data_IF_095425605289
#
_entry.id   IF_095425605289
#
_cell.length_a   1.000
_cell.length_b   1.000
_cell.length_c   1.000
_cell.angle_alpha   90.00
_cell.angle_beta   90.00
_cell.angle_gamma   90.00
#
_symmetry.space_group_name_H-M   'P 1'
#
loop_
_entity.id
_entity.type
_entity.pdbx_description
1 polymer ?
#
# COMPACT_ATOMS: atom_id res chain seq x y z
N UNK A 1 -2.51 -54.53 -0.01
CA UNK A 1 -1.93 -53.68 0.87
C UNK A 1 -2.90 -52.13 0.75
N UNK A 2 -3.63 -51.95 2.09
CA UNK A 2 -4.41 -50.42 1.73
C UNK A 2 -3.79 -49.86 2.59
N UNK A 3 -3.15 -48.71 1.66
CA UNK A 3 -2.79 -47.28 2.01
C UNK A 3 -3.93 -46.41 2.67
N UNK A 4 -4.35 -46.13 4.39
CA UNK A 4 -5.44 -45.41 4.21
C UNK A 4 -4.41 -44.43 4.79
N UNK A 5 -5.12 -43.22 3.94
CA UNK A 5 -4.33 -41.43 4.31
C UNK A 5 -5.06 -40.84 4.92
N UNK A 6 -5.87 -41.57 6.51
CA UNK A 6 -6.49 -40.49 6.93
C UNK A 6 -6.31 -39.31 8.03
N UNK A 7 -4.66 -39.52 7.96
CA UNK A 7 -4.03 -38.63 9.71
C UNK A 7 -2.78 -38.04 8.72
N UNK A 8 -3.38 -37.71 7.40
CA UNK A 8 -2.32 -36.08 6.58
C UNK A 8 -2.78 -34.86 7.02
N UNK A 9 -1.77 -33.91 7.61
CA UNK A 9 -2.35 -33.28 8.10
C UNK A 9 -2.95 -32.08 6.86
N UNK A 10 -4.28 -31.72 7.33
CA UNK A 10 -4.66 -30.55 6.13
C UNK A 10 -4.12 -29.50 6.06
N UNK A 11 -3.62 -29.69 4.75
CA UNK A 11 -2.94 -28.55 3.96
C UNK A 11 -3.39 -27.24 4.70
N UNK A 12 -2.34 -26.88 5.18
CA UNK A 12 -2.73 -25.31 5.63
C UNK A 12 -3.05 -24.23 4.42
N UNK A 13 -4.50 -24.08 4.02
CA UNK A 13 -4.80 -23.22 3.57
C UNK A 13 -3.83 -21.64 3.57
N UNK A 14 -3.42 -21.28 2.46
CA UNK A 14 -2.68 -20.07 2.12
C UNK A 14 -3.50 -19.23 2.81
N UNK A 15 -2.65 -18.32 4.20
CA UNK A 15 -3.78 -17.00 4.30
C UNK A 15 -3.72 -16.09 3.41
N UNK A 16 -4.97 -15.60 2.92
CA UNK A 16 -4.82 -15.13 1.51
C UNK A 16 -5.18 -13.68 2.64
N UNK A 17 -4.93 -12.13 2.22
CA UNK A 17 -5.58 -11.28 2.41
C UNK A 17 -6.83 -10.61 1.46
N UNK A 18 -8.34 -10.25 2.10
CA UNK A 18 -8.70 -9.80 1.56
C UNK A 18 -9.21 -9.14 0.36
N UNK A 19 -9.72 -9.17 -0.88
CA UNK A 19 -9.60 -8.13 -1.66
C UNK A 19 -11.06 -7.66 -1.49
N UNK A 20 -11.24 -6.02 -1.67
CA UNK A 20 -12.33 -5.20 -1.59
C UNK A 20 -12.68 -4.86 -2.89
N UNK A 21 -13.68 -4.19 -3.05
CA UNK A 21 -14.08 -3.87 -4.74
C UNK A 21 -14.71 -2.39 -4.14
N UNK A 22 -14.23 -1.44 -3.84
CA UNK A 22 -14.31 -0.13 -3.77
C UNK A 22 -15.38 0.48 -5.05
N UNK A 23 -15.37 0.29 -5.97
CA UNK A 23 -16.75 0.73 -6.98
C UNK A 23 -18.12 1.10 -6.06
N UNK A 24 -18.93 0.14 -5.51
CA UNK A 24 -19.85 1.23 -4.62
C UNK A 24 -19.80 2.82 -3.99
N UNK A 25 -18.62 2.82 -3.97
CA UNK A 25 -18.29 3.79 -2.94
C UNK A 25 -18.01 5.38 -4.34
N UNK A 26 -17.59 4.98 -5.36
CA UNK A 26 -16.72 5.51 -6.31
C UNK A 26 -17.73 5.38 -7.53
N UNK A 27 -19.22 5.31 -7.74
CA UNK A 27 -20.00 5.18 -8.53
C UNK A 27 -21.13 6.63 -8.74
N UNK A 28 -21.01 6.99 -9.48
CA UNK A 28 -21.30 8.33 -9.74
C UNK A 28 -23.48 8.46 -9.15
N UNK A 29 -23.97 7.28 -8.82
CA UNK A 29 -25.05 6.94 -8.69
C UNK A 29 -25.23 5.79 -7.60
N UNK A 30 -24.81 5.69 -6.49
CA UNK A 30 -24.27 5.25 -5.52
C UNK A 30 -26.07 4.39 -5.62
N UNK A 31 -25.72 3.19 -4.43
CA UNK A 31 -26.63 1.83 -3.72
C UNK A 31 -26.39 1.85 -2.99
N UNK A 32 -27.37 2.24 -2.22
CA UNK A 32 -27.29 2.10 -0.37
C UNK A 32 -26.77 0.76 0.19
N UNK A 33 -27.62 0.07 -0.37
CA UNK A 33 -27.13 -1.51 -0.51
C UNK A 33 -25.91 -2.06 -0.72
N UNK A 34 -25.34 -1.52 -1.83
CA UNK A 34 -24.08 -2.39 -2.17
C UNK A 34 -22.46 -1.43 -1.27
N UNK A 35 -23.36 -0.52 -0.80
CA UNK A 35 -22.05 0.36 -0.21
C UNK A 35 -22.40 0.15 1.30
N UNK A 36 -23.18 -0.55 1.55
CA UNK A 36 -23.03 -0.94 3.06
C UNK A 36 -22.11 -2.56 3.47
N UNK A 37 -22.67 -3.32 2.21
CA UNK A 37 -22.21 -4.28 2.05
C UNK A 37 -20.03 -4.04 2.39
N UNK A 38 -20.09 -2.77 0.89
CA UNK A 38 -18.82 -3.05 1.14
C UNK A 38 -17.99 -2.22 2.37
N UNK A 39 -19.08 -1.55 3.21
CA UNK A 39 -18.55 -0.88 4.28
C UNK A 39 -18.33 -1.88 5.43
N UNK A 40 -19.19 -2.95 5.69
CA UNK A 40 -18.80 -4.62 6.20
C UNK A 40 -17.65 -5.16 6.19
N UNK A 41 -17.51 -5.26 4.52
CA UNK A 41 -16.31 -6.01 4.34
C UNK A 41 -14.90 -5.58 5.01
N UNK A 42 -14.87 -3.82 4.72
CA UNK A 42 -13.81 -2.73 4.92
C UNK A 42 -13.83 -3.26 6.46
N UNK A 43 -14.98 -3.02 7.11
CA UNK A 43 -14.75 -3.08 8.96
C UNK A 43 -14.27 -4.90 9.28
N UNK A 44 -14.87 -5.36 8.94
CA UNK A 44 -14.42 -6.61 8.94
C UNK A 44 -12.64 -7.40 9.11
N UNK A 45 -12.51 -6.82 7.47
CA UNK A 45 -10.99 -6.74 7.18
C UNK A 45 -10.09 -6.03 8.04
N UNK A 46 -10.82 -5.15 8.72
CA UNK A 46 -9.82 -4.31 9.16
C UNK A 46 -9.33 -4.83 10.96
N UNK A 47 -10.54 -5.62 11.45
CA UNK A 47 -10.74 -6.51 12.73
C UNK A 47 -10.11 -7.67 12.52
N UNK A 48 -10.45 -8.39 11.59
CA UNK A 48 -9.91 -9.80 11.25
C UNK A 48 -8.27 -10.22 11.34
N UNK A 49 -7.93 -9.06 9.78
CA UNK A 49 -6.68 -9.22 8.83
C UNK A 49 -5.41 -7.61 9.54
N UNK A 50 -6.62 -6.84 9.64
CA UNK A 50 -5.36 -5.76 10.00
C UNK A 50 -5.22 -4.95 8.27
N UNK A 51 -5.23 -5.65 7.04
CA UNK A 51 -4.77 -5.36 6.19
C UNK A 51 -5.58 -5.57 4.94
N UNK A 52 -5.79 -5.09 3.80
CA UNK A 52 -6.26 -6.02 2.85
C UNK A 52 -6.29 -5.24 1.39
N UNK A 53 -6.14 -5.95 0.36
CA UNK A 53 -6.42 -5.18 -0.88
C UNK A 53 -7.61 -4.25 -1.69
N UNK A 54 -7.24 -3.26 -2.32
CA UNK A 54 -8.61 -2.72 -2.80
C UNK A 54 -8.55 -2.58 -4.31
N UNK A 55 -9.92 -3.27 -4.81
CA UNK A 55 -9.83 -2.92 -6.24
C UNK A 55 -10.94 -2.11 -6.73
N UNK A 56 -11.51 -1.71 -8.18
CA UNK A 56 -12.80 -0.63 -8.27
C UNK A 56 -11.93 0.53 -8.44
N UNK A 57 -10.86 0.84 -8.40
CA UNK A 57 -10.41 1.94 -9.40
C UNK A 57 -10.49 2.25 -10.81
N UNK A 58 -10.89 0.99 -11.49
CA UNK A 58 -10.61 1.36 -13.03
C UNK A 58 -12.11 2.94 -13.29
N UNK A 59 -11.38 3.14 -13.88
CA UNK A 59 -11.36 5.13 -14.36
C UNK A 59 -11.01 5.90 -13.77
N UNK A 60 -10.62 5.99 -12.33
CA UNK A 60 -10.16 6.97 -11.55
C UNK A 60 -8.16 6.72 -11.75
N UNK A 61 -7.94 5.46 -11.61
CA UNK A 61 -6.59 5.03 -11.51
C UNK A 61 -5.95 5.09 -12.69
N UNK A 62 -5.62 5.15 -13.73
CA UNK A 62 -4.78 4.12 -15.08
C UNK A 62 -3.42 3.58 -14.45
N UNK A 63 -3.35 2.53 -14.72
CA UNK A 63 -2.09 1.18 -14.99
C UNK A 63 -1.06 2.17 -15.62
N UNK A 64 -1.27 2.81 -16.86
CA UNK A 64 0.32 3.72 -17.14
C UNK A 64 0.43 4.33 -16.16
N UNK A 65 -0.27 5.79 -15.37
CA UNK A 65 0.27 6.06 -14.44
C UNK A 65 0.84 5.71 -13.29
N UNK A 66 0.49 4.71 -12.63
CA UNK A 66 1.17 4.32 -11.49
C UNK A 66 2.27 4.03 -11.79
N UNK A 67 2.60 3.29 -13.45
CA UNK A 67 3.79 2.84 -13.67
C UNK A 67 4.82 4.02 -14.15
N UNK A 68 4.04 4.95 -14.94
CA UNK A 68 5.26 6.38 -14.75
C UNK A 68 5.52 6.92 -13.73
N UNK A 69 4.74 6.42 -12.67
CA UNK A 69 4.70 7.48 -10.93
C UNK A 69 6.25 6.04 -10.59
N UNK A 70 5.99 4.84 -10.72
CA UNK A 70 6.85 3.78 -10.17
C UNK A 70 8.65 3.87 -11.18
N UNK A 71 8.33 4.89 -12.60
CA UNK A 71 9.41 5.19 -13.06
C UNK A 71 10.41 6.16 -12.79
N UNK A 72 9.16 7.02 -12.23
CA UNK A 72 10.15 8.35 -12.30
C UNK A 72 10.79 8.04 -10.97
N UNK A 73 10.00 7.82 -9.78
CA UNK A 73 10.67 7.27 -8.47
C UNK A 73 11.91 6.59 -8.67
N UNK A 74 11.86 5.93 -9.25
CA UNK A 74 13.45 5.03 -9.73
C UNK A 74 13.98 5.35 -10.62
N UNK A 75 14.15 6.65 -11.63
CA UNK A 75 14.95 7.43 -11.79
C UNK A 75 15.46 8.12 -11.17
N UNK A 76 14.25 9.14 -10.00
CA UNK A 76 14.94 9.69 -9.43
C UNK A 76 16.13 8.74 -7.99
N UNK A 77 15.43 7.72 -7.52
CA UNK A 77 16.26 6.90 -6.22
C UNK A 77 17.77 6.80 -7.06
N UNK A 78 18.09 6.35 -8.33
CA UNK A 78 19.44 6.60 -8.67
C UNK A 78 20.32 7.57 -9.01
N UNK A 79 19.54 8.90 -8.85
CA UNK A 79 20.50 10.20 -9.17
C UNK A 79 21.64 9.87 -7.71
N UNK A 80 22.66 10.93 -8.11
CA UNK A 80 23.32 11.38 -7.01
C UNK A 80 23.31 11.38 -5.70
N UNK A 81 23.60 11.30 -4.65
CA UNK A 81 23.29 11.35 -3.55
C UNK A 81 22.85 13.40 -2.68
N UNK A 82 24.31 13.45 -3.58
CA UNK A 82 24.08 15.29 -3.36
C UNK A 82 22.86 15.55 -4.27
N UNK A 83 22.93 15.16 -5.21
CA UNK A 83 21.36 15.94 -5.76
C UNK A 83 19.84 15.40 -4.94
N UNK A 84 20.14 14.50 -4.49
CA UNK A 84 18.51 14.51 -3.56
C UNK A 84 18.94 14.90 -2.24
N UNK A 85 19.61 15.33 -2.12
CA UNK A 85 20.10 15.91 -0.53
C UNK A 85 19.55 17.49 -0.89
N UNK A 86 19.76 17.91 -2.08
CA UNK A 86 19.72 19.64 -2.34
C UNK A 86 17.71 19.77 -2.07
N UNK A 87 16.95 18.38 -2.01
CA UNK A 87 15.70 18.50 -1.85
C UNK A 87 15.05 17.73 -0.61
N UNK A 88 15.87 17.88 0.49
CA UNK A 88 16.32 17.14 1.47
C UNK A 88 15.27 17.69 2.20
N UNK A 89 14.93 17.00 3.33
CA UNK A 89 14.23 17.53 4.77
C UNK A 89 14.75 18.28 5.15
N UNK A 90 14.13 19.90 5.69
CA UNK A 90 15.22 21.08 5.99
C UNK A 90 14.21 21.19 7.16
N UNK A 91 15.41 21.52 8.28
CA UNK A 91 14.51 21.79 9.35
C UNK A 91 13.57 23.29 9.41
N UNK A 92 14.05 23.96 8.23
CA UNK A 92 12.92 25.12 8.49
C UNK A 92 11.72 24.71 7.37
N UNK A 93 10.91 24.86 8.34
CA UNK A 93 9.22 24.34 7.86
C UNK A 93 8.31 23.36 8.51
N UNK A 94 7.54 22.64 7.97
CA UNK A 94 6.96 21.20 8.64
C UNK A 94 7.50 20.03 9.14
N UNK A 95 8.88 19.95 8.42
CA UNK A 95 9.80 19.30 8.81
C UNK A 95 9.34 17.71 8.35
N UNK A 96 8.45 17.79 7.44
CA UNK A 96 7.94 16.67 6.80
C UNK A 96 8.24 16.32 5.22
N UNK A 97 8.52 17.36 4.31
CA UNK A 97 8.74 17.17 3.36
C UNK A 97 9.86 17.59 2.57
N UNK A 98 10.54 16.69 1.76
CA UNK A 98 11.84 16.06 1.06
C UNK A 98 11.96 15.21 1.11
N UNK A 99 13.49 15.07 0.68
CA UNK A 99 14.61 13.40 0.82
C UNK A 99 14.82 13.18 1.77
N UNK A 100 14.51 12.03 2.25
CA UNK A 100 14.67 11.19 3.47
C UNK A 100 15.74 9.79 3.19
N UNK A 101 16.96 10.34 3.74
CA UNK A 101 18.04 9.09 3.30
C UNK A 101 17.45 7.87 4.66
N UNK A 102 18.08 6.78 3.87
CA UNK A 102 18.23 5.25 4.13
C UNK A 102 18.42 5.43 5.66
N UNK A 103 18.11 4.93 6.68
CA UNK A 103 18.19 4.71 8.05
C UNK A 103 18.52 6.32 8.72
N UNK A 104 17.66 7.61 8.12
CA UNK A 104 16.99 9.02 8.77
C UNK A 104 16.05 8.57 9.88
N UNK A 105 15.16 7.46 8.94
CA UNK A 105 13.72 7.14 9.51
C UNK A 105 13.79 6.28 10.88
N UNK A 106 13.61 6.42 11.87
CA UNK A 106 13.49 6.24 12.89
C UNK A 106 11.93 5.31 13.47
N UNK A 107 11.23 4.57 12.70
CA UNK A 107 10.01 3.78 13.42
C UNK A 107 10.19 2.92 15.15
N UNK A 108 10.10 3.33 16.01
CA UNK A 108 10.41 3.12 17.32
C UNK A 108 11.74 2.50 17.73
N UNK A 109 12.70 3.71 17.33
CA UNK A 109 13.89 3.80 17.27
C UNK A 109 15.13 2.76 16.86
N UNK A 110 14.39 2.09 15.84
CA UNK A 110 15.07 1.21 15.29
C UNK A 110 14.86 2.25 13.34
N UNK A 111 16.31 1.88 12.93
CA UNK A 111 16.67 2.37 11.44
C UNK A 111 15.75 2.16 10.44
N UNK A 112 15.08 2.08 9.50
CA UNK A 112 14.24 1.98 8.92
C UNK A 112 14.77 2.19 7.54
N UNK A 113 15.54 0.84 6.68
CA UNK A 113 16.00 0.43 5.62
C UNK A 113 15.69 0.86 4.18
N UNK A 114 14.81 1.86 4.66
CA UNK A 114 14.36 2.23 3.06
C UNK A 114 13.93 3.69 2.94
N UNK A 115 14.39 4.24 1.60
CA UNK A 115 14.47 5.52 1.46
C UNK A 115 13.28 6.29 0.64
N UNK A 116 12.98 7.37 1.25
CA UNK A 116 11.33 8.09 1.32
C UNK A 116 11.56 9.62 0.72
N UNK A 117 10.67 9.90 -0.21
CA UNK A 117 10.33 11.07 -0.89
C UNK A 117 8.78 11.57 -0.89
N UNK A 118 8.72 12.99 -0.11
CA UNK A 118 7.02 13.50 0.16
C UNK A 118 7.02 14.81 -0.63
N UNK A 119 6.02 15.24 -1.35
CA UNK A 119 5.46 16.32 -2.00
C UNK A 119 4.09 16.62 -2.05
N UNK A 120 3.73 17.44 -1.54
CA UNK A 120 2.10 18.06 -1.91
C UNK A 120 2.23 18.82 -3.14
N UNK A 121 1.35 18.90 -3.80
CA UNK A 121 0.96 20.11 -4.78
C UNK A 121 0.92 21.42 -4.59
#
# INVERSE_FOLDING_TARGET
>A
MSTDFSGMPQALEPFTLPSIDMSPFLSPSPDPVARQATAQALHDACIRFGFFYCTGFEGLIWREEMLDVIAVTREYLARLEEEKERVGVKPEGDKARGWQKIGVNATQGRKDWHGSSSTEG
#
